data_IF_821945565836
#
_entry.id   IF_821945565836
#
_cell.length_a   1.000
_cell.length_b   1.000
_cell.length_c   1.000
_cell.angle_alpha   90.00
_cell.angle_beta   90.00
_cell.angle_gamma   90.00
#
_symmetry.space_group_name_H-M   'P 1'
#
loop_
_entity.id
_entity.type
_entity.pdbx_description
1 polymer ?
#
# COMPACT_ATOMS: atom_id res chain seq x y z
N UNK A 1 13.14 -18.85 8.87
CA UNK A 1 12.59 -17.84 9.48
C UNK A 1 13.23 -16.83 9.30
N UNK A 2 12.27 -15.85 8.22
CA UNK A 2 12.01 -14.31 8.28
C UNK A 2 10.93 -13.84 8.92
N UNK A 3 11.40 -12.71 9.59
CA UNK A 3 10.32 -11.97 10.72
C UNK A 3 8.86 -11.19 10.17
N UNK A 4 8.21 -11.97 10.01
CA UNK A 4 6.75 -11.22 10.44
C UNK A 4 6.44 -10.35 11.54
N UNK A 5 7.73 -10.12 11.59
CA UNK A 5 7.51 -8.77 13.64
C UNK A 5 8.21 -7.55 13.52
N UNK A 6 9.06 -7.40 12.98
CA UNK A 6 9.45 -6.32 12.44
C UNK A 6 8.97 -4.67 12.33
N UNK A 7 7.57 -4.92 11.35
CA UNK A 7 6.99 -4.02 11.08
C UNK A 7 6.29 -3.56 12.84
N UNK A 8 5.89 -4.70 12.92
CA UNK A 8 4.84 -4.64 14.32
C UNK A 8 5.51 -4.35 15.44
N UNK A 9 6.64 -4.47 15.58
CA UNK A 9 7.93 -3.96 16.71
C UNK A 9 7.98 -2.87 16.28
N UNK A 10 8.07 -2.32 15.33
CA UNK A 10 8.35 -0.54 14.85
C UNK A 10 7.32 -0.15 14.78
N UNK A 11 6.25 -0.42 14.64
CA UNK A 11 4.97 0.54 15.50
C UNK A 11 4.59 0.40 16.68
N UNK A 12 4.75 -0.99 17.49
CA UNK A 12 4.65 -0.46 18.81
C UNK A 12 5.53 0.22 19.30
N UNK A 13 6.73 0.66 19.16
CA UNK A 13 8.05 1.82 19.11
C UNK A 13 7.67 3.26 18.73
N UNK A 14 6.78 3.16 17.84
CA UNK A 14 6.20 4.49 17.55
C UNK A 14 4.51 4.57 18.01
N UNK A 15 4.15 4.01 19.44
CA UNK A 15 2.91 4.52 19.87
C UNK A 15 1.85 4.24 19.22
N UNK A 16 1.61 3.28 18.34
CA UNK A 16 0.41 2.54 17.52
C UNK A 16 -0.55 2.22 18.48
N UNK A 17 -1.84 3.20 18.54
CA UNK A 17 -3.10 3.02 19.66
C UNK A 17 -4.23 1.93 19.18
N UNK A 18 -4.08 1.49 17.87
CA UNK A 18 -5.10 0.79 17.58
C UNK A 18 -4.51 -0.17 16.27
N UNK A 19 -5.03 -1.51 15.99
CA UNK A 19 -4.36 -1.97 15.17
C UNK A 19 -5.88 -3.12 15.12
N UNK A 20 -5.50 -3.23 13.68
CA UNK A 20 -6.37 -3.75 12.29
C UNK A 20 -5.86 -5.24 12.20
N UNK A 21 -6.71 -6.18 12.45
CA UNK A 21 -6.64 -8.02 12.20
C UNK A 21 -6.78 -8.08 10.62
N UNK A 22 -6.45 -8.52 10.15
CA UNK A 22 -6.24 -8.78 8.32
C UNK A 22 -6.84 -10.03 8.12
N UNK A 23 -8.30 -9.84 7.41
CA UNK A 23 -9.57 -10.78 6.42
C UNK A 23 -8.83 -11.67 6.35
N UNK A 24 -7.32 -12.29 6.05
CA UNK A 24 -6.95 -13.36 5.52
C UNK A 24 -7.24 -14.80 6.82
N UNK A 25 -7.81 -15.54 6.67
CA UNK A 25 -7.79 -16.99 7.15
C UNK A 25 -6.12 -17.35 7.05
N UNK A 26 -5.36 -17.23 8.63
CA UNK A 26 -4.51 -18.17 9.07
C UNK A 26 -4.65 -19.86 9.23
N UNK A 27 -4.37 -20.73 9.12
CA UNK A 27 -3.96 -22.01 9.07
C UNK A 27 -3.36 -22.39 10.37
N UNK A 28 -4.21 -22.01 11.43
CA UNK A 28 -3.60 -21.96 13.00
C UNK A 28 -4.06 -21.19 13.87
N UNK A 29 -4.52 -21.78 14.85
CA UNK A 29 -5.48 -21.02 16.08
C UNK A 29 -4.26 -20.01 16.80
N UNK A 30 -4.81 -18.50 17.08
CA UNK A 30 -4.50 -17.99 17.65
C UNK A 30 -4.19 -18.04 19.26
N UNK A 31 -3.40 -19.16 19.59
CA UNK A 31 -2.85 -19.43 20.52
C UNK A 31 -1.40 -18.93 21.40
N UNK A 32 -1.50 -18.13 21.84
CA UNK A 32 -0.15 -17.52 22.90
C UNK A 32 0.81 -17.37 21.94
N UNK A 33 1.28 -16.64 20.85
CA UNK A 33 2.39 -16.09 20.82
C UNK A 33 2.48 -14.19 19.88
N UNK A 34 3.39 -13.78 20.49
CA UNK A 34 3.84 -12.72 20.33
C UNK A 34 2.87 -11.36 20.60
N UNK A 35 1.88 -11.53 20.54
CA UNK A 35 0.47 -10.58 20.50
C UNK A 35 0.53 -10.06 22.08
N UNK A 36 0.59 -11.16 23.04
CA UNK A 36 -0.10 -11.37 24.33
C UNK A 36 1.14 -9.97 25.12
N UNK A 37 2.53 -9.70 24.26
CA UNK A 37 2.76 -8.80 25.61
C UNK A 37 2.98 -7.44 25.16
N UNK A 38 2.59 -7.24 23.40
CA UNK A 38 2.54 -5.95 22.82
C UNK A 38 1.55 -5.21 22.80
N UNK A 39 0.46 -5.44 23.41
CA UNK A 39 -1.46 -4.80 23.84
C UNK A 39 -1.26 -3.68 25.20
N UNK A 40 -0.59 -3.54 25.58
CA UNK A 40 -0.30 -3.35 27.40
C UNK A 40 -1.24 -1.57 26.67
N UNK A 41 -1.34 -1.13 26.08
CA UNK A 41 -1.81 0.42 26.42
C UNK A 41 -3.04 1.20 24.65
N UNK A 42 -3.68 -0.29 24.17
CA UNK A 42 -4.19 0.18 22.98
C UNK A 42 -5.42 -0.69 23.00
N UNK A 43 -6.55 -0.45 21.76
CA UNK A 43 -7.18 -1.40 21.46
C UNK A 43 -7.60 -2.15 20.20
N UNK A 44 -7.58 -3.16 19.76
CA UNK A 44 -8.20 -3.59 18.24
C UNK A 44 -9.79 -3.85 17.72
N UNK A 45 -9.41 -3.31 16.77
CA UNK A 45 -10.72 -3.14 15.78
C UNK A 45 -10.21 -4.05 14.54
N UNK A 46 -11.85 -4.66 14.28
CA UNK A 46 -12.10 -5.67 13.09
C UNK A 46 -12.32 -4.90 11.84
N UNK A 47 -11.63 -5.59 10.66
CA UNK A 47 -12.12 -4.77 9.71
C UNK A 47 -13.83 -4.84 9.13
N UNK A 48 -14.08 -4.17 8.33
CA UNK A 48 -15.39 -4.08 7.74
C UNK A 48 -16.20 -5.15 7.24
N UNK A 49 -17.01 -5.20 7.84
CA UNK A 49 -17.56 -6.77 7.92
C UNK A 49 -17.16 -8.19 8.19
N UNK A 50 -15.97 -7.54 9.17
CA UNK A 50 -15.21 -8.66 9.35
C UNK A 50 -15.68 -9.73 10.25
N UNK A 51 -16.54 -9.69 11.42
CA UNK A 51 -17.35 -10.63 11.97
C UNK A 51 -18.07 -11.48 10.66
N UNK A 52 -18.81 -10.67 9.66
CA UNK A 52 -19.47 -11.52 8.40
C UNK A 52 -18.69 -12.33 7.96
N UNK A 53 -17.11 -12.46 7.55
CA UNK A 53 -16.59 -13.23 7.05
C UNK A 53 -15.84 -14.19 7.54
N UNK A 54 -16.01 -14.37 8.82
CA UNK A 54 -15.47 -15.56 9.66
C UNK A 54 -16.01 -17.17 9.27
N UNK A 55 -17.09 -17.34 8.48
CA UNK A 55 -17.45 -18.13 8.49
C UNK A 55 -17.70 -18.48 6.58
N UNK A 56 -17.20 -19.66 6.40
CA UNK A 56 -17.19 -19.60 5.00
C UNK A 56 -17.85 -19.23 3.84
N UNK A 57 -19.55 -19.25 4.30
CA UNK A 57 -20.64 -18.32 3.76
C UNK A 57 -20.85 -16.97 4.44
N UNK A 58 -20.43 -15.91 3.73
CA UNK A 58 -20.76 -14.39 4.79
C UNK A 58 -21.94 -14.71 5.95
N UNK A 59 -21.82 -14.05 7.12
CA UNK A 59 -23.19 -14.32 8.00
C UNK A 59 -23.99 -15.64 8.01
N UNK A 60 -23.46 -16.43 7.81
CA UNK A 60 -24.46 -18.11 7.77
C UNK A 60 -24.62 -18.45 9.49
N UNK A 61 -23.61 -17.84 9.89
CA UNK A 61 -23.22 -18.24 11.88
C UNK A 61 -22.88 -16.63 12.96
N UNK A 62 -23.64 -15.80 12.51
CA UNK A 62 -23.55 -14.38 12.56
C UNK A 62 -23.20 -14.40 14.59
N UNK A 63 -24.31 -14.87 15.18
CA UNK A 63 -24.17 -15.11 16.59
C UNK A 63 -22.14 -16.16 16.75
N UNK A 64 -21.98 -16.84 16.19
CA UNK A 64 -21.09 -17.73 16.67
C UNK A 64 -19.49 -17.03 16.11
N UNK A 65 -19.75 -15.88 15.19
CA UNK A 65 -18.91 -15.23 14.48
C UNK A 65 -18.51 -14.20 16.07
N UNK A 66 -19.43 -13.30 16.03
CA UNK A 66 -19.64 -12.28 16.89
C UNK A 66 -18.90 -12.18 18.49
N UNK A 67 -19.25 -14.10 19.15
CA UNK A 67 -18.86 -14.80 20.18
C UNK A 67 -17.17 -14.93 19.78
N UNK A 68 -17.12 -16.05 18.81
CA UNK A 68 -15.48 -15.73 18.11
C UNK A 68 -14.70 -14.37 18.70
N UNK A 69 -15.01 -13.42 18.01
CA UNK A 69 -14.74 -12.18 17.93
C UNK A 69 -13.79 -11.83 19.31
N UNK A 70 -15.04 -11.56 19.93
CA UNK A 70 -14.85 -11.06 21.29
C UNK A 70 -13.42 -12.14 22.14
N UNK A 71 -13.54 -13.14 22.27
CA UNK A 71 -13.32 -14.27 22.79
C UNK A 71 -12.23 -13.94 22.21
N UNK A 72 -11.38 -14.08 20.99
CA UNK A 72 -10.28 -13.57 20.22
C UNK A 72 -9.83 -12.29 21.09
N UNK A 73 -10.33 -11.86 21.49
CA UNK A 73 -9.54 -10.05 22.42
C UNK A 73 -9.72 -8.92 21.51
N UNK A 74 -11.05 -8.83 20.20
CA UNK A 74 -11.43 -7.42 19.62
C UNK A 74 -12.09 -7.03 20.57
N UNK A 75 -11.77 -5.55 20.60
CA UNK A 75 -12.05 -4.55 21.53
C UNK A 75 -13.65 -3.61 21.10
N UNK A 76 -13.02 -3.60 19.49
CA UNK A 76 -14.00 -2.55 18.57
C UNK A 76 -14.31 -3.70 17.32
N UNK A 77 -15.45 -3.33 16.68
CA UNK A 77 -15.83 -4.13 15.89
C UNK A 77 -16.75 -3.65 14.76
N UNK A 78 -16.05 -3.08 13.58
CA UNK A 78 -15.92 -2.44 12.08
C UNK A 78 -18.05 -2.92 11.79
N UNK A 79 -18.89 -2.81 12.13
CA UNK A 79 -20.41 -3.26 11.57
C UNK A 79 -20.96 -2.34 10.82
N UNK A 80 -20.54 -1.60 9.58
CA UNK A 80 -20.74 -0.56 8.99
C UNK A 80 -22.60 -0.10 8.68
N UNK A 81 -23.58 -1.40 8.57
CA UNK A 81 -25.04 -1.40 8.44
C UNK A 81 -25.63 -2.15 9.09
N UNK A 82 -25.26 -3.44 9.83
CA UNK A 82 -26.32 -3.90 10.95
C UNK A 82 -25.71 -4.02 12.30
N UNK A 83 -25.52 -2.54 13.18
CA UNK A 83 -25.23 -2.47 13.88
C UNK A 83 -26.16 -3.20 15.21
N UNK A 84 -27.82 -2.54 14.71
CA UNK A 84 -28.53 -3.19 15.60
C UNK A 84 -28.24 -5.13 15.89
N UNK A 85 -28.32 -5.86 14.71
CA UNK A 85 -28.47 -6.91 14.73
C UNK A 85 -26.50 -7.48 15.72
N UNK A 86 -25.67 -6.68 16.08
CA UNK A 86 -24.57 -7.13 16.11
C UNK A 86 -24.84 -6.90 17.71
N UNK A 87 -25.32 -5.61 18.16
CA UNK A 87 -25.38 -4.76 19.76
C UNK A 87 -26.64 -6.43 20.51
N UNK A 88 -27.42 -6.52 19.52
CA UNK A 88 -28.82 -7.44 20.52
C UNK A 88 -27.97 -8.75 20.22
N UNK A 89 -26.97 -9.71 19.42
CA UNK A 89 -26.28 -11.16 19.59
C UNK A 89 -25.22 -10.82 21.01
N UNK A 90 -24.66 -9.25 20.92
CA UNK A 90 -23.76 -9.29 22.21
C UNK A 90 -24.19 -9.38 22.97
N UNK A 91 -25.73 -8.26 23.29
CA UNK A 91 -26.24 -8.05 24.63
C UNK A 91 -26.51 -9.99 24.92
N UNK A 92 -27.05 -10.44 24.12
CA UNK A 92 -27.83 -12.22 24.57
C UNK A 92 -26.65 -13.16 24.97
N UNK A 93 -24.95 -12.81 24.29
CA UNK A 93 -24.02 -13.46 24.62
C UNK A 93 -23.80 -13.36 26.39
N UNK A 94 -23.70 -11.97 26.47
CA UNK A 94 -23.23 -11.34 27.82
C UNK A 94 -24.80 -11.75 28.80
N UNK A 95 -25.91 -11.37 28.55
CA UNK A 95 -27.12 -12.08 28.99
C UNK A 95 -26.80 -13.27 29.68
N UNK A 96 -26.76 -13.98 28.98
CA UNK A 96 -26.26 -15.99 28.87
C UNK A 96 -25.09 -16.43 29.59
N UNK A 97 -23.87 -15.13 29.78
CA UNK A 97 -22.91 -15.50 30.50
C UNK A 97 -22.09 -16.26 30.02
N UNK A 98 -22.53 -16.10 28.11
CA UNK A 98 -21.42 -16.65 27.48
C UNK A 98 -20.26 -15.95 27.24
N UNK A 99 -20.18 -14.72 27.27
CA UNK A 99 -19.03 -13.78 27.13
C UNK A 99 -19.18 -13.11 28.54
N UNK A 100 -18.40 -13.34 29.44
CA UNK A 100 -18.13 -12.52 30.92
C UNK A 100 -18.11 -11.13 30.33
N UNK A 101 -18.37 -10.60 31.59
CA UNK A 101 -18.67 -9.27 31.31
C UNK A 101 -17.75 -8.22 31.75
N UNK A 102 -16.71 -8.93 32.46
CA UNK A 102 -15.30 -8.54 32.38
C UNK A 102 -14.41 -8.81 30.83
N UNK A 103 -14.69 -9.11 30.08
CA UNK A 103 -14.07 -8.87 28.35
C UNK A 103 -14.52 -7.72 27.88
N UNK A 104 -15.86 -7.26 28.13
CA UNK A 104 -16.16 -6.06 27.65
C UNK A 104 -16.18 -5.33 28.64
N UNK A 105 -15.84 -4.76 30.07
CA UNK A 105 -15.05 -3.90 30.82
C UNK A 105 -13.99 -3.95 30.68
N UNK A 106 -12.70 -4.49 29.94
CA UNK A 106 -11.56 -4.75 29.05
C UNK A 106 -11.70 -3.53 27.86
N UNK A 107 -12.38 -4.03 27.13
CA UNK A 107 -12.41 -3.55 25.56
C UNK A 107 -13.03 -2.06 26.01
N UNK A 108 -14.26 -1.60 26.97
CA UNK A 108 -14.43 -0.22 26.98
C UNK A 108 -13.56 0.22 27.47
N UNK A 109 -12.61 -0.59 28.65
CA UNK A 109 -11.63 0.39 29.28
C UNK A 109 -10.52 0.82 28.58
N UNK A 110 -10.08 0.18 27.27
CA UNK A 110 -9.30 0.15 26.43
C UNK A 110 -9.67 1.48 25.08
N UNK A 111 -10.57 1.85 25.03
CA UNK A 111 -11.27 2.22 23.86
C UNK A 111 -11.44 3.64 24.76
N UNK A 112 -11.82 3.77 26.02
CA UNK A 112 -11.81 4.93 26.95
C UNK A 112 -10.31 5.36 26.72
N UNK A 113 -9.40 4.38 27.34
CA UNK A 113 -8.13 4.66 28.14
C UNK A 113 -7.41 5.68 26.12
N UNK A 114 -7.67 5.13 25.24
CA UNK A 114 -7.53 5.78 24.10
C UNK A 114 -8.15 7.10 23.67
N UNK A 115 -9.37 7.06 24.34
CA UNK A 115 -10.03 8.32 23.72
C UNK A 115 -10.18 10.10 24.75
N UNK A 116 -9.27 9.28 26.17
CA UNK A 116 -8.88 10.33 26.90
C UNK A 116 -7.71 10.96 26.82
N UNK A 117 -6.74 9.85 26.21
CA UNK A 117 -4.96 9.51 25.79
C UNK A 117 -4.84 10.70 24.59
N UNK A 118 -5.93 10.98 23.54
CA UNK A 118 -5.89 11.64 22.74
C UNK A 118 -6.60 13.40 23.00
N UNK A 119 -7.07 13.19 24.17
CA UNK A 119 -7.71 14.40 24.66
C UNK A 119 -9.05 14.35 23.63
N UNK A 120 -9.91 13.65 23.16
CA UNK A 120 -11.14 13.91 22.43
C UNK A 120 -11.89 14.31 23.48
N UNK A 121 -11.99 14.21 25.20
CA UNK A 121 -13.01 14.35 25.78
C UNK A 121 -12.92 15.99 25.59
N UNK A 122 -11.91 16.75 26.12
CA UNK A 122 -11.47 18.02 25.69
C UNK A 122 -11.78 18.55 24.69
N UNK A 123 -11.14 17.92 23.38
CA UNK A 123 -11.74 18.63 21.71
C UNK A 123 -12.66 17.59 21.32
N UNK A 124 -13.72 17.44 21.34
CA UNK A 124 -14.70 16.60 20.65
C UNK A 124 -14.88 17.06 19.02
N UNK A 125 -14.54 18.21 19.23
CA UNK A 125 -15.36 19.02 17.77
C UNK A 125 -13.94 18.99 17.08
N UNK A 126 -14.36 19.31 15.53
CA UNK A 126 -13.37 19.52 14.63
C UNK A 126 -13.01 21.28 14.76
N UNK A 127 -11.33 21.08 14.86
CA UNK A 127 -11.34 22.47 14.43
C UNK A 127 -11.01 23.54 13.40
N UNK A 128 -11.98 24.03 12.46
CA UNK A 128 -12.09 24.51 11.38
C UNK A 128 -10.61 25.38 11.12
N UNK A 129 -9.82 26.13 12.03
CA UNK A 129 -8.50 26.64 11.41
C UNK A 129 -7.70 26.29 10.68
N UNK A 130 -7.79 24.86 11.21
CA UNK A 130 -6.94 23.40 10.05
C UNK A 130 -7.46 23.53 8.55
N UNK A 131 -8.87 24.23 8.25
CA UNK A 131 -9.15 24.42 6.80
C UNK A 131 -8.29 24.70 5.55
N UNK A 132 -7.52 25.55 6.01
CA UNK A 132 -6.70 25.94 5.17
C UNK A 132 -5.29 25.03 4.63
N UNK A 133 -5.03 23.55 5.27
CA UNK A 133 -3.71 22.76 5.30
C UNK A 133 -4.15 21.67 4.48
N UNK A 134 -5.48 21.58 3.94
CA UNK A 134 -6.07 21.21 2.69
C UNK A 134 -5.19 21.46 1.48
N UNK A 135 -4.41 20.77 0.62
CA UNK A 135 -4.67 20.87 -0.72
C UNK A 135 -3.79 22.30 -1.52
N UNK A 136 -2.47 22.83 0.10
CA UNK A 136 -1.77 23.63 -0.25
C UNK A 136 -0.62 23.54 -1.67
N UNK A 137 -0.95 23.22 -3.22
CA UNK A 137 -0.37 23.34 -4.54
C UNK A 137 1.27 23.76 -4.44
N UNK A 138 2.11 23.26 -4.85
CA UNK A 138 2.87 24.08 -4.93
C UNK A 138 3.42 24.11 -7.19
N UNK A 139 3.20 25.79 -7.21
CA UNK A 139 3.53 25.74 -8.47
C UNK A 139 4.35 25.21 -9.68
N UNK A 140 4.31 24.31 -10.83
CA UNK A 140 4.31 23.95 -11.78
C UNK A 140 5.35 25.15 -12.56
N UNK A 141 7.27 24.84 -12.54
CA UNK A 141 7.38 25.71 -13.86
C UNK A 141 7.21 24.86 -14.85
N UNK A 142 7.02 25.64 -15.93
CA UNK A 142 6.80 25.25 -17.25
C UNK A 142 7.93 25.13 -18.41
N UNK A 143 8.41 24.31 -18.55
CA UNK A 143 9.52 24.18 -19.62
C UNK A 143 8.50 23.48 -21.05
N UNK A 144 8.73 23.83 -22.45
CA UNK A 144 8.57 23.59 -23.46
C UNK A 144 8.14 22.21 -23.81
N UNK A 145 6.78 21.25 -23.51
CA UNK A 145 6.06 19.96 -23.18
C UNK A 145 5.52 19.57 -24.64
N UNK A 146 5.62 18.91 -25.19
CA UNK A 146 4.60 18.14 -26.53
C UNK A 146 4.14 16.75 -25.61
N UNK A 147 3.16 16.87 -25.31
CA UNK A 147 2.13 16.18 -25.03
C UNK A 147 1.27 14.89 -26.08
N UNK A 148 1.79 13.35 -26.24
CA UNK A 148 0.71 12.92 -26.72
C UNK A 148 0.94 11.84 -26.39
N UNK A 149 -0.69 11.33 -25.92
CA UNK A 149 -0.85 10.13 -25.25
C UNK A 149 -0.31 8.93 -25.74
N UNK A 150 -0.68 8.87 -27.47
CA UNK A 150 -0.60 7.66 -27.65
C UNK A 150 0.23 8.14 -29.49
N UNK A 151 1.62 8.01 -28.94
CA UNK A 151 2.55 8.59 -30.04
C UNK A 151 2.39 7.80 -31.77
N UNK A 152 2.81 7.95 -32.62
CA UNK A 152 2.70 6.58 -33.64
C UNK A 152 4.12 7.17 -34.30
N UNK A 153 4.80 6.38 -34.87
CA UNK A 153 6.08 6.44 -35.55
C UNK A 153 6.17 7.67 -36.65
N UNK A 154 4.96 8.53 -37.19
CA UNK A 154 5.27 9.30 -37.84
C UNK A 154 5.13 10.56 -37.14
N UNK A 155 4.27 10.37 -36.14
CA UNK A 155 4.70 11.67 -35.03
C UNK A 155 6.13 11.87 -34.75
N UNK A 156 6.96 10.82 -34.20
CA UNK A 156 8.26 10.90 -33.57
C UNK A 156 9.57 11.11 -34.44
N UNK A 157 8.88 10.79 -35.82
CA UNK A 157 10.12 10.83 -36.45
C UNK A 157 10.02 12.06 -37.37
N UNK A 158 8.46 12.67 -37.42
CA UNK A 158 8.46 14.25 -37.67
C UNK A 158 9.00 15.37 -37.13
N UNK A 159 8.93 15.10 -35.84
CA UNK A 159 9.56 16.33 -34.77
C UNK A 159 10.68 16.15 -34.32
N UNK A 160 11.38 15.21 -34.80
CA UNK A 160 13.08 15.87 -34.55
C UNK A 160 13.46 15.29 -32.99
N UNK A 161 12.68 15.34 -32.20
CA UNK A 161 12.86 14.70 -31.23
C UNK A 161 14.31 14.03 -30.38
N UNK A 162 14.99 14.78 -29.24
CA UNK A 162 16.07 14.31 -28.68
C UNK A 162 16.32 12.79 -28.15
N UNK A 163 14.91 12.83 -27.23
CA UNK A 163 14.84 11.48 -26.38
C UNK A 163 12.87 11.31 -26.37
N UNK A 164 12.45 10.67 -25.51
CA UNK A 164 10.61 10.47 -25.00
C UNK A 164 11.08 10.17 -23.75
N UNK A 165 9.75 10.66 -22.98
CA UNK A 165 9.88 10.34 -21.57
C UNK A 165 8.13 9.51 -22.17
N UNK A 166 8.36 7.94 -21.60
CA UNK A 166 6.79 7.62 -21.26
C UNK A 166 6.55 7.07 -20.02
N UNK A 167 5.24 8.04 -19.23
CA UNK A 167 4.86 7.67 -18.54
C UNK A 167 3.22 5.76 -18.64
N UNK A 168 3.82 4.98 -18.01
CA UNK A 168 2.85 3.53 -18.09
C UNK A 168 2.95 3.03 -16.62
N UNK A 169 1.77 2.10 -16.81
CA UNK A 169 1.63 1.76 -15.55
C UNK A 169 0.28 0.52 -15.35
N UNK A 170 -0.11 0.54 -14.12
CA UNK A 170 -1.08 -0.09 -13.89
C UNK A 170 -2.83 1.15 -14.10
N UNK A 171 -3.62 0.35 -13.81
CA UNK A 171 -4.89 1.21 -13.53
C UNK A 171 -5.15 1.26 -12.25
N UNK A 172 -5.63 2.61 -11.65
CA UNK A 172 -6.35 2.04 -9.96
C UNK A 172 -7.00 0.97 -9.69
N UNK A 173 -6.45 0.48 -8.49
CA UNK A 173 -7.23 -0.71 -7.64
C UNK A 173 -7.04 -0.61 -6.53
N UNK A 174 -7.92 -1.30 -5.48
CA UNK A 174 -8.02 -1.80 -4.22
C UNK A 174 -8.41 -3.13 -3.87
N UNK A 175 -7.60 -3.32 -2.98
CA UNK A 175 -8.17 -4.79 -2.39
C UNK A 175 -8.06 -5.87 -3.46
N UNK A 176 -9.42 -6.62 -3.66
CA UNK A 176 -9.36 -7.77 -4.17
C UNK A 176 -9.52 -7.67 -6.05
N UNK A 177 -9.73 -6.28 -6.25
CA UNK A 177 -9.97 -5.93 -7.40
C UNK A 177 -8.49 -5.47 -8.24
N UNK A 178 -7.47 -5.64 -7.27
CA UNK A 178 -5.84 -5.72 -7.45
C UNK A 178 -5.67 -6.89 -7.77
N UNK A 179 -6.46 -8.33 -7.67
CA UNK A 179 -5.65 -9.43 -7.30
C UNK A 179 -5.80 -9.76 -9.03
N UNK A 180 -4.22 -10.11 -9.84
CA UNK A 180 -4.11 -10.60 -10.95
C UNK A 180 -2.98 -11.38 -11.04
N UNK A 181 -3.11 -12.37 -11.99
CA UNK A 181 -2.01 -13.42 -12.20
C UNK A 181 -0.75 -13.31 -13.24
N UNK A 182 -1.81 -12.02 -14.00
CA UNK A 182 -0.86 -11.51 -15.11
C UNK A 182 0.11 -10.69 -14.96
N UNK A 183 0.10 -9.54 -14.08
CA UNK A 183 1.25 -8.56 -13.60
C UNK A 183 1.60 -7.84 -14.82
N UNK A 184 1.04 -7.44 -15.72
CA UNK A 184 1.33 -6.61 -16.57
C UNK A 184 0.52 -5.15 -16.56
N UNK A 185 1.47 -4.16 -17.30
CA UNK A 185 0.91 -3.43 -17.46
C UNK A 185 -0.46 -2.81 -18.06
N UNK A 186 -1.11 -1.87 -18.42
CA UNK A 186 -2.42 -1.30 -18.95
C UNK A 186 -2.23 -1.16 -20.92
N UNK A 187 -2.77 -1.75 -21.50
CA UNK A 187 -3.06 -1.65 -22.59
C UNK A 187 -3.06 0.17 -22.75
N UNK A 188 -2.62 0.99 -23.86
CA UNK A 188 -1.80 0.22 -24.78
C UNK A 188 -0.11 0.48 -24.43
N UNK A 189 0.04 0.92 -22.94
CA UNK A 189 1.47 0.79 -22.75
C UNK A 189 2.30 -0.56 -23.46
N UNK A 190 2.43 -1.51 -23.49
CA UNK A 190 3.65 -2.58 -24.12
C UNK A 190 3.67 -1.92 -25.44
N UNK A 191 2.57 -1.38 -25.95
CA UNK A 191 2.78 -1.43 -27.75
C UNK A 191 3.46 0.28 -27.67
N UNK A 192 3.40 1.05 -27.14
CA UNK A 192 4.03 2.50 -27.02
C UNK A 192 5.62 2.55 -26.28
N UNK A 193 5.44 1.68 -25.37
CA UNK A 193 7.01 1.20 -25.05
C UNK A 193 7.72 0.70 -26.64
N UNK A 194 7.35 -0.14 -26.97
CA UNK A 194 7.92 -1.02 -27.85
C UNK A 194 8.48 -0.23 -28.70
N UNK A 195 7.02 0.70 -29.62
CA UNK A 195 7.01 1.15 -30.73
C UNK A 195 8.12 2.40 -30.90
N UNK A 196 7.96 3.57 -29.51
CA UNK A 196 8.64 4.76 -29.11
C UNK A 196 10.31 4.19 -28.96
N UNK A 197 10.58 3.45 -27.68
CA UNK A 197 12.02 2.82 -27.64
C UNK A 197 12.71 2.33 -28.75
N UNK A 198 12.25 1.97 -29.92
CA UNK A 198 12.97 1.85 -31.05
C UNK A 198 13.49 2.60 -31.99
N UNK A 199 12.06 3.40 -31.98
CA UNK A 199 12.33 5.43 -32.77
C UNK A 199 13.03 6.16 -32.01
N UNK A 200 13.72 5.99 -30.82
CA UNK A 200 13.94 7.04 -30.03
C UNK A 200 14.70 6.18 -28.84
N UNK A 201 16.02 7.17 -28.39
CA UNK A 201 15.87 6.86 -27.24
C UNK A 201 14.77 7.04 -26.16
N UNK A 202 14.44 6.46 -25.13
CA UNK A 202 13.41 6.48 -24.07
C UNK A 202 13.68 5.96 -22.43
N UNK A 203 13.06 6.83 -21.92
CA UNK A 203 13.19 7.13 -20.38
C UNK A 203 11.87 6.53 -20.40
N UNK A 204 11.29 5.15 -19.65
CA UNK A 204 10.11 4.90 -19.27
C UNK A 204 9.78 5.29 -17.67
N UNK A 205 8.88 5.95 -17.72
CA UNK A 205 8.34 5.58 -15.54
C UNK A 205 7.38 5.00 -15.51
N UNK A 206 7.76 3.96 -14.98
CA UNK A 206 6.34 2.83 -14.55
C UNK A 206 5.85 3.55 -12.86
N UNK A 207 4.73 3.53 -13.07
CA UNK A 207 3.53 3.68 -12.24
C UNK A 207 2.63 2.68 -11.38
N UNK A 208 3.17 2.05 -10.69
CA UNK A 208 2.66 0.63 -10.47
C UNK A 208 2.66 0.41 -8.80
N UNK A 209 1.22 -0.43 -8.10
CA UNK A 209 1.64 -0.63 -7.23
C UNK A 209 2.87 -1.64 -6.36
N UNK A 210 3.16 -2.03 -7.89
CA UNK A 210 3.96 -3.75 -7.50
C UNK A 210 4.65 -3.55 -8.43
N UNK A 211 6.12 -4.40 -8.74
CA UNK A 211 6.74 -5.07 -9.88
C UNK A 211 5.42 -5.49 -10.78
N UNK A 212 5.87 -5.34 -11.83
CA UNK A 212 5.50 -5.55 -13.52
C UNK A 212 5.98 -6.15 -14.20
N UNK A 213 5.68 -7.43 -15.19
CA UNK A 213 6.77 -7.75 -16.17
C UNK A 213 7.25 -6.85 -17.38
N UNK A 214 8.45 -6.71 -17.02
CA UNK A 214 9.42 -5.79 -17.61
C UNK A 214 10.19 -6.33 -18.48
N UNK A 215 10.99 -7.80 -18.37
CA UNK A 215 12.17 -8.09 -18.73
C UNK A 215 11.86 -8.30 -20.75
N UNK A 216 10.91 -7.92 -20.72
CA UNK A 216 11.05 -8.29 -22.66
C UNK A 216 11.48 -6.35 -23.58
N UNK A 217 10.92 -5.95 -22.28
CA UNK A 217 11.28 -3.93 -22.75
C UNK A 217 12.84 -3.46 -22.30
N UNK A 218 13.24 -4.02 -21.08
CA UNK A 218 14.70 -3.64 -20.23
C UNK A 218 15.54 -3.73 -21.28
N UNK A 219 15.53 -4.56 -22.98
CA UNK A 219 16.49 -4.29 -23.24
C UNK A 219 16.85 -3.22 -24.34
N UNK A 220 15.19 -2.42 -24.78
CA UNK A 220 14.89 -1.27 -25.88
C UNK A 220 15.28 0.27 -24.81
N UNK A 221 14.93 0.03 -23.71
CA UNK A 221 15.05 1.14 -22.98
C UNK A 221 16.20 1.60 -22.29
N UNK A 222 16.38 3.02 -22.29
CA UNK A 222 17.77 3.81 -21.96
C UNK A 222 17.62 3.88 -20.60
N UNK A 223 16.51 3.99 -20.01
CA UNK A 223 16.43 4.83 -18.48
C UNK A 223 15.00 3.72 -18.11
N UNK A 224 15.32 3.35 -16.79
CA UNK A 224 13.72 2.61 -16.49
C UNK A 224 13.42 3.11 -14.91
N UNK A 225 12.53 4.06 -14.41
CA UNK A 225 12.55 4.44 -13.09
C UNK A 225 10.89 4.15 -12.82
N UNK A 226 11.07 3.16 -11.96
CA UNK A 226 9.77 2.96 -10.89
C UNK A 226 9.76 3.60 -9.78
N UNK A 227 8.43 4.44 -10.40
CA UNK A 227 7.73 5.50 -9.87
C UNK A 227 6.83 5.18 -8.74
N UNK A 228 6.77 3.90 -8.66
CA UNK A 228 5.59 3.27 -7.58
C UNK A 228 3.64 4.50 -7.89
N UNK A 229 3.30 4.72 -6.55
CA UNK A 229 1.86 5.31 -6.40
C UNK A 229 2.57 6.62 -6.31
N UNK A 230 2.67 7.52 -6.68
CA UNK A 230 3.85 8.38 -6.53
C UNK A 230 2.83 10.06 -6.25
N UNK A 231 1.67 9.42 -5.81
CA UNK A 231 0.71 10.63 -5.05
C UNK A 231 0.15 11.61 -5.96
N UNK A 232 -0.02 13.36 -5.61
CA UNK A 232 -0.66 14.28 -5.94
C UNK A 232 0.68 15.16 -7.05
N UNK A 233 1.80 14.98 -6.54
CA UNK A 233 3.17 15.76 -6.61
C UNK A 233 3.81 15.09 -7.50
N UNK A 234 3.26 15.12 -8.78
CA UNK A 234 3.99 14.44 -9.86
C UNK A 234 5.38 15.17 -10.45
N UNK A 235 5.86 16.66 -9.87
CA UNK A 235 6.76 17.38 -10.18
C UNK A 235 8.21 16.48 -9.44
N UNK A 236 7.64 15.84 -8.50
CA UNK A 236 9.02 14.82 -8.02
C UNK A 236 9.47 14.18 -9.12
N UNK A 237 8.95 13.78 -9.35
CA UNK A 237 9.19 12.49 -10.75
C UNK A 237 10.52 13.51 -11.71
N UNK A 238 10.26 14.44 -11.99
CA UNK A 238 10.72 15.50 -12.83
C UNK A 238 11.81 16.20 -12.11
N UNK A 239 12.12 16.85 -11.11
CA UNK A 239 13.37 16.95 -9.97
C UNK A 239 14.16 16.08 -10.10
N UNK A 240 14.02 14.63 -9.97
CA UNK A 240 14.83 13.49 -10.48
C UNK A 240 14.92 13.54 -11.78
N UNK A 241 14.40 13.06 -12.85
CA UNK A 241 14.39 13.21 -14.01
C UNK A 241 15.77 14.51 -14.80
N UNK A 242 15.71 15.40 -14.13
CA UNK A 242 16.37 16.46 -14.90
C UNK A 242 17.27 17.12 -14.10
N UNK A 243 17.55 16.50 -12.77
CA UNK A 243 18.59 16.34 -12.47
C UNK A 243 18.61 17.32 -11.43
N UNK A 244 17.45 18.34 -10.84
CA UNK A 244 17.30 19.06 -9.24
C UNK A 244 17.85 18.01 -8.52
N UNK A 245 17.06 16.95 -8.23
CA UNK A 245 18.44 15.53 -7.32
C UNK A 245 18.35 14.46 -7.65
N UNK A 246 19.65 14.00 -7.40
CA UNK A 246 19.92 13.02 -7.46
C UNK A 246 18.97 11.26 -7.40
N UNK A 247 19.15 10.38 -8.16
CA UNK A 247 18.32 9.39 -7.50
C UNK A 247 18.98 8.46 -6.42
N UNK A 248 18.32 8.38 -5.37
CA UNK A 248 18.57 7.33 -4.66
C UNK A 248 17.91 6.42 -3.67
N UNK A 249 16.38 5.95 -4.53
CA UNK A 249 15.94 5.23 -4.17
C UNK A 249 16.18 3.54 -4.68
N UNK A 250 16.02 2.90 -3.55
CA UNK A 250 16.26 0.90 -3.52
C UNK A 250 15.31 0.40 -3.92
N UNK A 251 14.69 -0.43 -4.22
CA UNK A 251 13.72 -1.40 -4.53
C UNK A 251 13.68 -2.16 -2.60
N UNK A 252 12.24 -1.86 -2.45
CA UNK A 252 11.64 -2.67 -0.69
C UNK A 252 11.12 -3.63 -1.43
N UNK A 253 10.93 -4.30 -2.46
CA UNK A 253 10.65 -5.64 -2.98
C UNK A 253 11.38 -5.74 -3.97
N UNK A 254 11.61 -6.96 -4.52
CA UNK A 254 12.43 -7.79 -5.71
C UNK A 254 11.78 -8.14 -6.16
N UNK A 255 12.14 -7.33 -8.19
CA UNK A 255 11.65 -7.27 -9.00
C UNK A 255 11.71 -8.95 -9.82
N UNK A 256 11.01 -9.36 -10.47
CA UNK A 256 10.61 -10.75 -10.98
C UNK A 256 10.60 -10.83 -12.41
N UNK A 257 11.25 -11.48 -13.11
CA UNK A 257 11.78 -11.88 -14.74
C UNK A 257 10.22 -12.00 -15.17
N UNK A 258 9.78 -13.28 -14.78
CA UNK A 258 8.17 -13.80 -15.36
C UNK A 258 7.82 -14.11 -14.00
N UNK A 259 6.19 -13.89 -13.85
CA UNK A 259 5.24 -14.47 -12.99
C UNK A 259 5.43 -15.95 -12.44
N UNK A 260 5.86 -16.90 -13.38
CA UNK A 260 6.46 -17.97 -12.77
C UNK A 260 7.38 -18.34 -11.32
N UNK A 261 8.00 -17.05 -11.39
CA UNK A 261 8.72 -16.77 -10.49
C UNK A 261 8.21 -16.41 -8.69
N UNK A 262 7.12 -16.15 -8.95
CA UNK A 262 6.54 -15.52 -8.09
C UNK A 262 6.28 -16.03 -6.55
N UNK A 263 6.41 -15.62 -5.72
CA UNK A 263 6.66 -16.22 -4.12
C UNK A 263 8.01 -16.06 -4.01
N UNK A 264 8.86 -15.62 -4.81
CA UNK A 264 10.41 -15.35 -4.40
C UNK A 264 10.79 -14.24 -3.62
N UNK A 265 11.68 -14.40 -2.60
CA UNK A 265 11.81 -13.35 -2.00
C UNK A 265 13.66 -13.66 -1.34
N UNK A 266 13.86 -12.03 -1.76
CA UNK A 266 15.24 -11.96 -0.86
C UNK A 266 15.48 -12.91 0.31
N UNK A 267 16.96 -13.85 0.05
CA UNK A 267 17.25 -14.81 1.08
C UNK A 267 17.01 -16.57 0.65
N UNK A 268 16.04 -16.43 -0.35
CA UNK A 268 15.72 -17.78 -0.82
C UNK A 268 16.59 -18.69 -1.86
N UNK A 269 16.59 -20.09 -1.96
CA UNK A 269 17.81 -20.68 -2.14
C UNK A 269 17.53 -20.55 -3.75
N UNK A 270 16.90 -20.00 -4.55
CA UNK A 270 16.68 -20.14 -6.02
C UNK A 270 16.57 -18.70 -6.01
N UNK A 271 17.26 -17.21 -5.86
CA UNK A 271 16.79 -16.37 -6.01
C UNK A 271 17.16 -15.51 -7.35
N UNK A 272 16.77 -15.91 -8.38
CA UNK A 272 17.26 -15.06 -9.82
C UNK A 272 16.02 -13.67 -9.85
N UNK A 273 16.24 -12.86 -9.78
CA UNK A 273 15.41 -11.45 -9.80
C UNK A 273 15.82 -11.22 -11.07
N UNK A 274 14.95 -10.33 -11.57
CA UNK A 274 14.98 -9.10 -13.06
C UNK A 274 15.51 -8.07 -12.33
N UNK A 275 15.35 -7.61 -11.36
CA UNK A 275 16.03 -6.13 -10.53
C UNK A 275 16.40 -6.87 -8.79
N UNK A 276 17.00 -7.15 -8.02
CA UNK A 276 17.07 -7.47 -6.86
C UNK A 276 16.94 -6.85 -5.62
N UNK A 277 16.21 -7.11 -4.69
CA UNK A 277 15.73 -5.96 -3.75
C UNK A 277 17.06 -5.43 -3.41
N UNK A 278 16.84 -4.33 -2.75
CA UNK A 278 17.61 -3.61 -2.23
C UNK A 278 18.91 -2.92 -3.36
N UNK A 279 18.30 -3.07 -5.02
CA UNK A 279 19.11 -2.61 -6.63
C UNK A 279 18.37 -1.16 -6.47
N UNK A 280 19.33 -0.92 -7.00
CA UNK A 280 18.27 1.05 -7.59
C UNK A 280 20.02 1.96 -7.55
N UNK A 281 19.74 2.43 -9.13
CA UNK A 281 20.99 3.32 -9.05
C UNK A 281 20.92 4.56 -8.76
N UNK A 282 22.22 4.91 -8.35
CA UNK A 282 22.23 6.64 -7.54
C UNK A 282 22.71 7.61 -8.45
N UNK A 283 21.88 8.40 -8.58
CA UNK A 283 22.92 9.90 -9.80
C UNK A 283 23.02 11.02 -8.75
N UNK A 284 24.27 11.86 -9.06
CA UNK A 284 24.67 13.44 -8.17
C UNK A 284 23.21 14.19 -9.15
N UNK A 285 22.84 15.19 -8.62
CA UNK A 285 22.40 16.59 -9.13
C UNK A 285 23.32 16.90 -10.26
N UNK A 286 22.48 17.67 -11.07
CA UNK A 286 23.28 18.31 -12.27
C UNK A 286 23.91 20.02 -11.58
N UNK A 287 23.07 20.23 -10.70
CA UNK A 287 23.74 21.47 -9.69
C UNK A 287 25.75 21.47 -9.28
N UNK A 288 25.37 20.14 -8.57
CA UNK A 288 26.78 19.32 -8.04
C UNK A 288 27.64 18.94 -8.79
N UNK A 289 27.63 18.21 -10.33
CA UNK A 289 28.11 18.07 -11.01
C UNK A 289 29.00 18.92 -11.28
N UNK A 290 28.15 20.28 -12.29
CA UNK A 290 28.75 21.29 -12.65
C UNK A 290 29.34 22.54 -11.59
N UNK A 291 29.42 22.23 -10.20
CA UNK A 291 29.86 23.10 -9.22
C UNK A 291 31.68 22.57 -8.96
N UNK A 292 31.63 21.51 -9.60
CA UNK A 292 32.84 20.71 -9.57
C UNK A 292 34.24 21.32 -10.48
#
# INVERSE_FOLDING_TARGET
>A
MVGSGAPQRAAAAASMRRRKPSGSSSGGGASGGAAGSMLQHGFVILDWQGVDKTSSQPHSSYTASVQAAIQAGIHMVMVPFNFNEFINDLMSLVKNKVIPITQIDDAVSRILLVMFTMGLFENPLADYSFSNELGSQLLIKAQKLIFNENPDAGFIKSNNFSYAIIAVGEPPYAETDGDSDKLTMMDPGPAIVTSTCQAIKCVVVVVSGRPLVMEPYVASIEALVAAWLPGTEGQGITDALFGDHGFSGKLPITWFRNTEQLRMSYGDLHYDPLFAYGSGLVTESVASIVAR
#
